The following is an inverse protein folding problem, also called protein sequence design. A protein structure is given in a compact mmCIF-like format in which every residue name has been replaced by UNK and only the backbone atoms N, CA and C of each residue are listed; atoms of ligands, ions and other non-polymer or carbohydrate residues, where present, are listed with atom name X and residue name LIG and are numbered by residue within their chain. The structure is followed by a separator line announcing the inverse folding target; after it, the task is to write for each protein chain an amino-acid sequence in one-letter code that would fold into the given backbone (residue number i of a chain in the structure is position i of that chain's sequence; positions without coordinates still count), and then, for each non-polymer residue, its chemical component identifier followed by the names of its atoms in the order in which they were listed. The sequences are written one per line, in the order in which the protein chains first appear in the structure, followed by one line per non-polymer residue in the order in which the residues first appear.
data_IF_144951031448
#
_entry.id   IF_144951031448
#
_cell.length_a   1.000
_cell.length_b   1.000
_cell.length_c   1.000
_cell.angle_alpha   90.00
_cell.angle_beta   90.00
_cell.angle_gamma   90.00
#
_symmetry.space_group_name_H-M   'P 1'
#
loop_
_entity.id
_entity.type
_entity.pdbx_description
1 polymer ?
#
# COMPACT_ATOMS: atom_id res chain seq x y z
N UNK A 1 -2.57 24.51 -9.99
CA UNK A 1 -3.00 24.90 -8.65
C UNK A 1 -4.23 23.75 -8.41
N UNK A 2 -3.90 22.31 -7.51
CA UNK A 2 -4.84 21.26 -7.25
C UNK A 2 -5.42 21.43 -6.65
N UNK A 3 -6.89 22.48 -7.14
CA UNK A 3 -7.89 22.05 -6.02
C UNK A 3 -8.38 20.79 -5.34
N UNK A 4 -8.24 20.41 -4.53
CA UNK A 4 -8.26 19.05 -3.80
C UNK A 4 -10.38 19.72 -3.17
N UNK A 5 -10.98 19.00 -4.10
CA UNK A 5 -12.29 19.29 -3.60
C UNK A 5 -12.27 18.40 -1.48
N UNK A 6 -13.01 19.77 -0.96
CA UNK A 6 -13.38 18.81 0.38
C UNK A 6 -14.61 18.09 0.33
N UNK A 7 -14.45 16.94 0.80
CA UNK A 7 -15.77 16.45 1.10
C UNK A 7 -15.08 15.58 2.44
N UNK A 8 -15.94 15.97 3.42
CA UNK A 8 -15.19 15.32 5.03
C UNK A 8 -14.81 14.07 5.22
N UNK A 9 -13.91 13.78 6.18
CA UNK A 9 -13.08 12.45 6.48
C UNK A 9 -11.29 12.31 5.83
N UNK A 10 -11.58 12.59 4.45
CA UNK A 10 -10.36 12.54 3.88
C UNK A 10 -8.80 13.63 4.27
N UNK A 11 -9.53 14.78 4.81
CA UNK A 11 -8.65 15.88 5.21
C UNK A 11 -7.84 15.49 6.27
N UNK A 12 -7.93 14.85 7.11
CA UNK A 12 -7.29 14.83 8.24
C UNK A 12 -6.42 13.94 8.13
N UNK A 13 -6.61 12.47 7.25
CA UNK A 13 -5.47 11.53 6.73
C UNK A 13 -4.48 12.17 5.97
N UNK A 14 -4.60 12.87 5.09
CA UNK A 14 -3.96 14.16 4.23
C UNK A 14 -2.90 14.67 4.86
N UNK A 15 -3.14 15.20 6.22
CA UNK A 15 -1.97 15.61 6.79
C UNK A 15 -0.62 14.66 7.41
N UNK A 16 -0.88 13.56 7.60
CA UNK A 16 -0.10 12.47 7.62
C UNK A 16 0.61 12.02 6.67
N UNK A 17 -0.10 12.81 4.90
CA UNK A 17 0.52 12.45 3.77
C UNK A 17 1.88 12.65 3.92
N UNK A 18 2.63 12.01 3.26
CA UNK A 18 4.07 11.73 2.57
C UNK A 18 4.20 11.68 1.34
N UNK A 19 3.94 12.38 -0.27
CA UNK A 19 4.04 11.63 -0.97
C UNK A 19 5.47 12.06 -1.48
N UNK A 20 6.32 11.14 -2.06
CA UNK A 20 7.75 11.00 -2.46
C UNK A 20 7.58 12.16 -3.73
N UNK A 21 8.89 12.90 -3.82
CA UNK A 21 8.57 14.01 -5.10
C UNK A 21 8.80 13.61 -6.52
N UNK A 22 9.57 12.18 -6.86
CA UNK A 22 8.83 11.58 -8.08
C UNK A 22 7.43 11.25 -8.51
N UNK A 23 7.18 10.68 -7.63
CA UNK A 23 5.71 10.62 -7.61
C UNK A 23 5.09 11.20 -7.48
N UNK A 24 4.66 12.34 -6.55
CA UNK A 24 4.03 13.60 -6.98
C UNK A 24 4.31 14.61 -8.16
N UNK A 25 5.35 14.68 -8.31
CA UNK A 25 5.62 15.19 -10.02
C UNK A 25 5.01 14.09 -11.13
N UNK A 26 5.09 12.74 -11.09
CA UNK A 26 4.44 11.86 -12.06
C UNK A 26 2.51 12.22 -12.06
N UNK A 27 2.06 12.38 -11.06
CA UNK A 27 0.53 12.61 -10.64
C UNK A 27 0.25 13.87 -11.15
N UNK A 28 0.91 14.75 -10.96
CA UNK A 28 0.80 16.31 -11.19
C UNK A 28 1.15 16.33 -12.92
N UNK A 29 1.76 15.81 -13.34
CA UNK A 29 1.97 15.54 -14.73
C UNK A 29 1.12 14.56 -15.82
N UNK A 30 0.27 13.97 -15.19
CA UNK A 30 -0.74 12.67 -15.42
C UNK A 30 0.34 11.67 -16.17
N UNK A 31 1.53 11.38 -15.32
CA UNK A 31 2.33 10.53 -15.70
C UNK A 31 1.87 8.97 -14.97
N UNK A 32 1.40 7.86 -15.65
CA UNK A 32 1.27 6.86 -15.01
C UNK A 32 2.22 6.43 -13.82
N UNK A 33 1.35 6.12 -12.73
CA UNK A 33 1.82 5.30 -11.20
C UNK A 33 1.50 4.74 -10.95
N UNK A 34 2.37 3.14 -10.18
CA UNK A 34 1.49 2.04 -9.77
C UNK A 34 1.60 1.78 -8.46
N UNK A 35 0.75 1.63 -7.63
CA UNK A 35 1.21 2.00 -6.29
C UNK A 35 1.44 0.28 -6.03
N UNK A 36 2.76 -0.14 -4.69
CA UNK A 36 2.52 -1.18 -4.43
C UNK A 36 2.67 -1.20 -2.73
N UNK A 37 2.23 -2.42 -2.31
CA UNK A 37 2.06 -3.13 -1.28
C UNK A 37 2.87 -2.94 -0.49
N UNK A 38 3.45 -3.24 0.73
CA UNK A 38 4.72 -3.46 1.67
C UNK A 38 4.18 -4.52 2.61
N UNK A 39 2.86 -5.00 2.80
CA UNK A 39 3.02 -6.32 4.16
C UNK A 39 4.29 -7.25 3.26
N UNK A 40 4.52 -7.87 1.73
CA UNK A 40 5.08 -9.22 1.43
C UNK A 40 6.37 -8.30 1.53
N UNK A 41 6.92 -7.15 1.75
CA UNK A 41 8.45 -6.92 2.45
C UNK A 41 8.74 -7.42 3.52
N UNK A 42 7.61 -6.90 4.85
CA UNK A 42 7.90 -6.98 5.84
C UNK A 42 7.35 -8.71 6.84
N UNK A 43 6.09 -9.33 6.17
CA UNK A 43 5.61 -10.43 6.15
C UNK A 43 5.65 -11.48 5.40
N UNK A 44 5.65 -11.58 4.12
CA UNK A 44 6.35 -11.76 3.23
C UNK A 44 7.51 -13.04 2.81
N UNK A 45 8.53 -12.87 2.84
CA UNK A 45 9.50 -13.28 2.80
C UNK A 45 11.18 -12.77 3.27
N UNK A 46 12.11 -13.73 3.80
CA UNK A 46 12.95 -13.30 4.99
C UNK A 46 14.05 -12.25 3.87
N UNK A 47 15.04 -11.30 4.81
CA UNK A 47 15.77 -10.71 4.58
C UNK A 47 17.18 -11.75 3.91
N UNK A 48 17.58 -11.54 2.72
CA UNK A 48 17.59 -10.22 1.96
C UNK A 48 16.57 -10.42 0.80
N UNK A 49 15.96 -11.37 0.63
CA UNK A 49 14.90 -11.98 -0.84
C UNK A 49 14.05 -10.80 -1.09
N UNK A 50 13.38 -9.79 0.53
CA UNK A 50 12.00 -9.15 0.41
C UNK A 50 12.94 -8.15 -0.26
N UNK A 51 13.95 -7.53 -0.04
CA UNK A 51 14.56 -6.62 -0.76
C UNK A 51 14.85 -6.26 -1.83
N UNK A 52 15.38 -7.52 -2.20
CA UNK A 52 15.71 -7.83 -3.75
C UNK A 52 14.41 -7.88 -4.71
N UNK A 53 13.14 -8.24 -4.28
CA UNK A 53 12.37 -8.49 -4.45
C UNK A 53 11.72 -7.29 -5.06
N UNK A 54 11.37 -6.20 -4.02
CA UNK A 54 10.64 -4.82 -3.57
C UNK A 54 11.16 -3.73 -4.79
N UNK A 55 12.74 -4.07 -4.84
CA UNK A 55 13.62 -3.38 -5.73
C UNK A 55 13.45 -3.48 -7.23
N UNK A 56 13.69 -4.85 -7.50
CA UNK A 56 13.40 -5.55 -8.84
C UNK A 56 11.92 -5.02 -9.62
N UNK A 57 10.79 -5.40 -8.28
CA UNK A 57 9.41 -4.97 -9.03
C UNK A 57 9.54 -3.94 -9.08
N UNK A 58 10.18 -2.73 -8.82
CA UNK A 58 10.06 -0.92 -8.42
C UNK A 58 11.10 -0.72 -10.40
N UNK A 59 11.74 -1.67 -10.42
CA UNK A 59 12.68 -1.29 -11.87
C UNK A 59 12.15 -2.14 -12.68
N UNK A 60 11.18 -2.94 -12.67
CA UNK A 60 10.39 -3.39 -13.76
C UNK A 60 9.14 -2.45 -13.85
N UNK A 61 8.76 -1.71 -13.21
CA UNK A 61 7.65 -0.81 -13.37
C UNK A 61 8.60 0.37 -13.90
N UNK A 62 9.73 0.25 -13.47
CA UNK A 62 10.33 2.03 -13.97
C UNK A 62 10.56 1.46 -15.63
N UNK A 63 10.93 0.41 -15.72
CA UNK A 63 11.19 0.24 -17.54
C UNK A 63 10.49 -0.06 -18.34
N UNK A 64 9.22 -0.05 -17.68
CA UNK A 64 7.93 0.01 -18.41
C UNK A 64 7.25 1.41 -18.71
N UNK A 65 8.10 2.56 -18.18
CA UNK A 65 7.69 3.90 -18.45
C UNK A 65 6.56 4.15 -17.19
N UNK A 66 6.32 3.90 -16.28
CA UNK A 66 5.66 4.22 -15.15
C UNK A 66 6.58 4.40 -13.75
N UNK A 67 6.15 5.56 -12.55
CA UNK A 67 6.70 5.39 -11.84
C UNK A 67 5.93 4.51 -10.81
N UNK A 68 6.56 3.72 -9.91
CA UNK A 68 6.74 2.66 -8.23
C UNK A 68 6.13 3.62 -7.15
N UNK A 69 5.37 3.30 -6.44
CA UNK A 69 5.27 3.78 -5.48
C UNK A 69 4.81 2.74 -4.24
N UNK A 70 5.59 2.42 -3.92
CA UNK A 70 5.37 1.15 -2.63
C UNK A 70 4.90 2.39 -1.52
N UNK A 71 3.88 1.49 -0.79
CA UNK A 71 3.18 2.77 0.42
C UNK A 71 3.39 1.48 1.80
N UNK A 72 3.65 2.68 2.40
CA UNK A 72 3.70 2.00 4.10
C UNK A 72 3.51 3.11 4.77
N UNK A 73 3.32 3.05 6.16
CA UNK A 73 3.42 3.77 7.58
C UNK A 73 4.48 3.40 7.97
N UNK A 74 5.47 4.59 8.27
CA UNK A 74 6.57 4.94 9.07
C UNK A 74 6.77 5.43 10.04
N UNK A 75 6.61 5.63 11.25
CA UNK A 75 6.69 6.39 12.24
C UNK A 75 5.46 7.19 12.58
N UNK A 76 4.38 7.07 11.87
CA UNK A 76 3.02 7.45 12.44
C UNK A 76 2.73 8.13 10.64
N UNK A 77 3.69 8.13 9.96
CA UNK A 77 3.52 9.06 8.43
C UNK A 77 3.00 8.43 7.57
N UNK A 78 2.37 8.37 6.60
CA UNK A 78 1.62 7.63 5.47
C UNK A 78 2.88 8.20 4.20
N UNK A 79 3.76 6.85 3.93
CA UNK A 79 4.24 7.34 2.98
C UNK A 79 3.59 6.37 1.62
N UNK A 80 3.56 7.65 0.82
CA UNK A 80 3.74 7.14 -0.83
C UNK A 80 4.42 7.02 -1.64
N UNK A 81 5.27 5.80 -1.61
CA UNK A 81 7.00 5.80 -2.71
C UNK A 81 7.55 6.02 -1.40
N UNK A 82 8.51 4.87 -1.21
CA UNK A 82 9.45 4.67 -0.09
C UNK A 82 10.96 5.07 -0.69
N UNK A 83 11.79 5.33 -0.27
CA UNK A 83 13.13 5.16 -0.77
C UNK A 83 13.74 4.07 -0.55
N UNK A 84 14.80 3.89 -1.02
CA UNK A 84 15.40 2.47 -1.20
C UNK A 84 16.01 2.12 0.30
N UNK A 85 16.62 3.01 1.02
CA UNK A 85 16.77 3.01 2.43
C UNK A 85 15.75 2.95 3.32
N UNK A 86 14.27 2.99 2.83
CA UNK A 86 12.89 2.87 4.09
C UNK A 86 12.21 1.57 3.18
N UNK A 87 13.07 1.20 2.31
CA UNK A 87 12.66 -0.52 1.83
C UNK A 87 13.21 -1.38 2.73
N UNK A 88 15.12 -1.33 2.58
CA UNK A 88 15.84 -2.02 3.23
C UNK A 88 15.56 -1.84 4.99
N UNK A 89 15.03 -0.60 5.31
CA UNK A 89 14.49 -0.76 6.75
C UNK A 89 13.31 -1.60 7.13
N UNK A 90 12.11 -1.23 6.18
CA UNK A 90 11.15 -2.37 6.39
C UNK A 90 11.42 -3.85 6.53
N UNK A 91 12.36 -3.91 5.33
CA UNK A 91 12.85 -5.66 5.22
C UNK A 91 13.48 -5.96 6.33
N UNK A 92 13.93 -5.59 6.89
CA UNK A 92 14.59 -5.73 8.43
C UNK A 92 14.26 -5.55 9.90
N UNK A 93 12.94 -4.52 10.00
CA UNK A 93 12.39 -4.40 11.14
C UNK A 93 11.59 -5.41 11.44
N UNK A 94 11.56 -5.91 13.26
CA UNK A 94 10.69 -6.51 13.47
C UNK A 94 9.59 -6.50 13.98
N UNK A 95 9.41 -5.63 13.89
CA UNK A 95 8.13 -4.75 15.24
C UNK A 95 7.38 -3.83 14.20
N UNK A 96 7.04 -4.14 12.75
CA UNK A 96 6.33 -3.39 11.41
C UNK A 96 4.96 -4.57 11.74
N UNK A 97 3.64 -3.68 11.83
CA UNK A 97 2.59 -3.74 12.17
C UNK A 97 2.26 -4.26 10.59
N UNK A 98 1.36 -5.76 10.91
CA UNK A 98 0.57 -6.05 9.22
C UNK A 98 -1.00 -5.09 9.57
N UNK A 99 -0.95 -3.88 8.44
CA UNK A 99 -1.40 -2.83 8.79
C UNK A 99 -2.98 -2.85 7.79
N UNK A 100 -4.34 -3.21 8.28
CA UNK A 100 -5.70 -3.11 6.85
C UNK A 100 -6.26 -2.01 7.71
N UNK A 101 -7.20 -2.01 6.53
CA UNK A 101 -8.04 -0.57 6.87
C UNK A 101 -8.25 -0.20 8.23
N UNK A 102 -8.60 -0.86 9.32
CA UNK A 102 -9.02 -0.63 11.10
C UNK A 102 -7.40 -0.40 11.69
N UNK A 103 -6.22 -0.69 11.18
CA UNK A 103 -5.47 -0.50 12.04
C UNK A 103 -4.64 1.01 11.26
N UNK A 104 -5.07 1.79 10.45
CA UNK A 104 -4.54 2.74 9.81
C UNK A 104 -4.35 4.31 11.51
N UNK A 105 -5.70 4.46 11.42
CA UNK A 105 -5.52 5.59 12.68
C UNK A 105 -4.61 4.71 13.94
N UNK A 106 -4.94 4.05 14.32
CA UNK A 106 -4.13 3.52 15.24
C UNK A 106 -2.69 3.58 15.70
N UNK A 107 -2.07 3.26 14.59
CA UNK A 107 -0.67 3.02 13.91
C UNK A 107 0.03 4.79 13.60
N UNK A 108 -0.98 5.55 13.15
CA UNK A 108 -0.39 6.63 12.57
C UNK A 108 -0.61 7.68 14.15
N UNK A 109 -1.87 7.61 14.97
CA UNK A 109 -1.63 8.05 16.21
C UNK A 109 -0.53 7.35 16.96
N UNK A 110 -0.13 6.08 17.13
CA UNK A 110 0.86 6.08 18.14
C UNK A 110 2.20 6.19 17.88
N UNK A 111 2.15 6.61 16.31
CA UNK A 111 3.40 6.60 15.64
C UNK A 111 4.30 5.57 15.30
N UNK A 112 3.93 4.32 15.00
CA UNK A 112 4.08 3.13 14.59
C UNK A 112 4.53 3.22 13.18
N UNK A 113 4.98 1.63 12.97
CA UNK A 113 5.54 1.59 11.81
C UNK A 113 4.54 0.19 11.50
N UNK A 114 4.07 0.50 10.09
CA UNK A 114 2.84 -0.11 9.62
C UNK A 114 2.80 -0.66 8.40
N UNK A 115 3.11 -2.28 7.78
CA UNK A 115 3.23 -2.79 6.06
C UNK A 115 1.88 -2.64 5.71
N UNK A 116 1.60 -2.23 4.70
CA UNK A 116 0.12 -2.23 4.07
C UNK A 116 -0.07 -3.31 3.45
N UNK A 117 -1.00 -3.73 3.58
CA UNK A 117 -2.20 -5.02 3.28
C UNK A 117 -2.92 -4.22 1.92
N UNK A 118 -3.13 -5.23 0.70
CA UNK A 118 -4.27 -4.93 -0.15
C UNK A 118 -5.01 -3.60 -0.27
N UNK A 119 -5.75 -4.03 0.96
CA UNK A 119 -6.94 -3.13 1.28
C UNK A 119 -6.20 -1.39 1.92
N UNK A 120 -5.50 -1.35 2.93
CA UNK A 120 -4.82 -0.13 3.26
C UNK A 120 -3.70 0.24 2.28
N UNK A 121 -3.43 -0.54 1.36
CA UNK A 121 -2.35 0.44 0.15
C UNK A 121 -3.79 0.91 -0.92
N UNK A 122 -5.03 0.11 -1.10
CA UNK A 122 -6.24 0.77 -1.94
C UNK A 122 -6.38 2.32 -1.00
N UNK A 123 -6.43 1.87 0.11
CA UNK A 123 -7.04 3.29 0.71
C UNK A 123 -6.53 4.68 0.42
N UNK A 124 -4.90 4.26 0.44
CA UNK A 124 -4.39 5.54 0.80
C UNK A 124 -3.50 5.49 -0.71
N UNK A 125 -3.51 5.14 -1.80
CA UNK A 125 -3.53 4.62 -3.17
C UNK A 125 -4.07 5.94 -3.73
N UNK A 126 -5.64 5.80 -3.08
CA UNK A 126 -6.35 6.66 -3.44
C UNK A 126 -6.74 8.07 -2.98
N UNK A 127 -6.10 8.13 -1.63
CA UNK A 127 -6.20 9.66 -1.01
C UNK A 127 -4.85 10.34 -1.76
N UNK A 128 -3.50 9.56 -2.16
CA UNK A 128 -2.88 10.08 -3.15
C UNK A 128 -3.06 10.24 -4.23
N UNK A 129 -4.19 9.92 -4.75
CA UNK A 129 -4.63 9.83 -6.33
C UNK A 129 -4.47 9.19 -7.23
N UNK A 130 -3.64 8.10 -7.03
CA UNK A 130 -3.27 6.74 -8.04
C UNK A 130 -4.21 6.09 -8.20
N UNK A 131 -4.29 5.93 -9.19
CA UNK A 131 -5.50 5.06 -9.87
C UNK A 131 -5.12 3.58 -10.37
N UNK A 132 -4.23 2.82 -10.08
CA UNK A 132 -3.85 1.24 -10.59
C UNK A 132 -2.29 1.26 -9.27
N UNK A 133 -2.90 -0.27 -8.75
CA UNK A 133 -2.16 -1.10 -7.95
C UNK A 133 -1.71 -2.29 -8.37
N UNK A 134 -0.93 -2.84 -8.61
CA UNK A 134 -0.01 -4.21 -8.62
C UNK A 134 -0.22 -4.84 -7.44
N UNK A 135 -0.18 -6.05 -7.03
CA UNK A 135 0.09 -7.19 -6.34
C UNK A 135 0.09 -8.73 -6.83
N UNK A 136 0.50 -9.20 -5.96
CA UNK A 136 0.49 -10.26 -6.17
C UNK A 136 -0.62 -11.32 -5.75
N UNK A 137 -1.13 -10.99 -4.89
CA UNK A 137 -2.07 -11.74 -5.00
C UNK A 137 -2.91 -10.82 -3.31
N UNK A 138 -4.70 -11.06 -3.86
CA UNK A 138 -5.48 -10.34 -3.11
C UNK A 138 -6.06 -11.30 -2.13
N UNK A 139 -6.77 -11.16 -0.75
CA UNK A 139 -7.27 -11.93 0.10
C UNK A 139 -8.78 -11.73 -0.25
N UNK A 140 -9.37 -13.07 0.00
CA UNK A 140 -10.46 -13.63 -0.25
C UNK A 140 -11.53 -14.31 1.22
N UNK A 141 -12.54 -15.38 0.63
CA UNK A 141 -13.04 -15.97 1.77
C UNK A 141 -12.54 -16.84 2.31
N UNK A 142 -11.86 -17.04 3.67
CA UNK A 142 -11.34 -18.12 4.01
C UNK A 142 -12.10 -19.26 3.57
N UNK A 143 -11.60 -20.35 4.30
CA UNK A 143 -12.70 -21.81 4.13
C UNK A 143 -13.10 -22.29 5.59
N UNK A 144 -14.60 -22.37 6.36
CA UNK A 144 -15.03 -22.42 6.82
C UNK A 144 -15.33 -20.82 7.16
N UNK A 145 -15.58 -20.10 6.33
CA UNK A 145 -15.89 -18.61 7.03
C UNK A 145 -17.90 -18.41 7.26
N UNK A 146 -18.35 -20.03 6.80
CA UNK A 146 -19.47 -19.87 7.53
C UNK A 146 -19.83 -20.01 8.69
N UNK A 147 -18.77 -20.22 9.22
CA UNK A 147 -18.81 -20.51 10.63
C UNK A 147 -17.95 -19.45 11.49
N UNK A 148 -17.02 -18.75 11.27
CA UNK A 148 -15.44 -18.00 11.48
C UNK A 148 -15.98 -16.71 11.24
N UNK A 149 -16.79 -16.22 9.88
CA UNK A 149 -16.99 -14.75 9.17
C UNK A 149 -15.17 -14.42 9.21
N UNK A 150 -14.32 -15.52 8.85
CA UNK A 150 -13.07 -14.61 8.48
C UNK A 150 -12.97 -14.66 6.73
N UNK A 151 -13.39 -12.85 6.71
CA UNK A 151 -13.56 -12.81 5.23
C UNK A 151 -12.40 -11.54 5.44
N UNK A 152 -11.56 -11.31 4.28
CA UNK A 152 -11.18 -11.16 3.85
C UNK A 152 -11.65 -9.41 3.80
N UNK A 153 -10.70 -8.16 4.28
CA UNK A 153 -11.40 -6.49 4.03
C UNK A 153 -10.74 -6.22 2.94
N UNK A 154 -9.94 -6.73 2.21
CA UNK A 154 -9.71 -6.86 0.97
C UNK A 154 -10.62 -6.45 -0.20
N UNK A 155 -11.72 -7.68 -0.03
CA UNK A 155 -13.02 -7.77 -0.95
C UNK A 155 -13.97 -6.29 -0.94
N UNK A 156 -14.04 -5.91 0.66
CA UNK A 156 -15.23 -4.39 0.75
C UNK A 156 -14.34 -3.84 0.19
N UNK A 157 -12.89 -3.53 0.08
CA UNK A 157 -12.02 -2.05 -0.35
C UNK A 157 -11.97 -2.14 -1.58
N UNK A 158 -11.94 -3.84 -2.36
CA UNK A 158 -12.02 -3.43 -4.15
C UNK A 158 -13.62 -3.32 -4.19
N UNK A 159 -14.81 -3.34 -3.33
CA UNK A 159 -16.20 -2.70 -3.96
C UNK A 159 -15.98 -1.57 -3.43
N UNK A 160 -15.41 -0.46 -2.93
CA UNK A 160 -15.26 0.88 -2.86
C UNK A 160 -14.84 1.85 -3.02
N UNK A 161 -13.07 1.79 -3.41
CA UNK A 161 -12.31 1.96 -3.68
C UNK A 161 -12.26 1.93 -4.80
N UNK A 162 -11.78 3.79 -5.77
CA UNK A 162 -11.85 3.75 -7.14
C UNK A 162 -10.44 3.87 -7.29
N UNK A 163 -9.98 2.16 -7.48
CA UNK A 163 -8.34 1.99 -7.64
C UNK A 163 -8.36 0.41 -8.31
N UNK A 164 -7.68 0.98 -9.45
CA UNK A 164 -7.62 -0.69 -10.63
C UNK A 164 -6.65 -1.58 -9.72
N UNK A 165 -6.94 -3.03 -9.16
CA UNK A 165 -6.00 -3.64 -8.94
C UNK A 165 -6.15 -5.15 -9.82
N UNK A 166 -4.59 -4.84 -10.26
CA UNK A 166 -4.03 -6.04 -11.05
C UNK A 166 -3.06 -6.91 -10.01
N UNK A 167 -3.48 -8.19 -10.09
CA UNK A 167 -3.27 -9.07 -9.58
C UNK A 167 -3.34 -10.66 -10.00
N UNK A 168 -2.78 -12.09 -9.55
CA UNK A 168 -2.85 -13.33 -9.83
C UNK A 168 -3.88 -13.41 -9.65
N UNK A 169 -4.47 -13.32 -8.60
CA UNK A 169 -6.03 -13.72 -8.13
C UNK A 169 -5.98 -13.62 -6.80
N UNK A 170 -7.23 -14.17 -5.81
CA UNK A 170 -7.04 -14.51 -4.67
C UNK A 170 -6.49 -15.68 -4.20
N UNK A 171 -5.79 -15.18 -2.77
CA UNK A 171 -5.09 -16.55 -2.49
C UNK A 171 -5.56 -17.80 -1.90
N UNK A 172 -4.88 -18.67 -3.22
CA UNK A 172 -5.55 -20.28 -2.72
C UNK A 172 -5.23 -20.92 -1.83
N UNK A 173 -3.99 -20.48 -1.21
CA UNK A 173 -4.32 -21.63 0.67
C UNK A 173 -4.43 -20.52 1.64
N UNK A 174 -5.18 -20.53 2.16
CA UNK A 174 -5.88 -19.83 3.38
C UNK A 174 -6.51 -20.40 3.82
#
# INVERSE_FOLDING_TARGET
KYKIKNEGDGTLLKAYLDIKPDVLEALEKGKPVVALESTIISHGMPYPQNLEMALNVENIIRKEGAVPATIAILGGRIKVGLSKDEIEYLGKAKNVIKTSRRDIPFIVSKKLDGATTVASTMIIAALAGIKVFATGGIGGVHRGAQETFDISADLQELAKTNVAVVCAGAKSIL
#
